data_IF_570783885657
#
_entry.id   IF_570783885657
#
_cell.length_a   1.000
_cell.length_b   1.000
_cell.length_c   1.000
_cell.angle_alpha   90.00
_cell.angle_beta   90.00
_cell.angle_gamma   90.00
#
_symmetry.space_group_name_H-M   'P 1'
#
loop_
_entity.id
_entity.type
_entity.pdbx_description
1 polymer ?
#
# COMPACT_ATOMS: atom_id res chain seq x y z
N UNK A 1 28.26 20.27 25.48
CA UNK A 1 26.83 19.70 25.79
C UNK A 1 25.55 18.88 24.94
N UNK A 2 25.96 18.16 24.12
CA UNK A 2 25.08 17.67 23.04
C UNK A 2 23.69 16.99 23.46
N UNK A 3 22.79 17.69 22.75
CA UNK A 3 21.46 17.70 23.15
C UNK A 3 21.42 16.27 22.58
N UNK A 4 20.30 15.65 23.62
CA UNK A 4 19.42 14.32 23.51
C UNK A 4 18.93 14.69 21.67
N UNK A 5 19.86 13.30 20.90
CA UNK A 5 19.14 13.65 19.42
C UNK A 5 17.74 13.21 19.62
N UNK A 6 17.00 13.58 18.28
CA UNK A 6 15.84 12.94 18.11
C UNK A 6 15.91 11.79 17.50
N UNK A 7 17.11 11.29 16.70
CA UNK A 7 17.52 9.71 16.97
C UNK A 7 17.52 8.67 18.12
N UNK A 8 17.62 9.18 19.23
CA UNK A 8 17.43 7.93 20.41
C UNK A 8 16.21 7.75 20.70
N UNK A 9 14.64 7.54 19.93
CA UNK A 9 13.71 7.09 20.17
C UNK A 9 13.77 6.21 19.23
N UNK A 10 13.45 4.75 20.08
CA UNK A 10 13.70 3.04 19.51
C UNK A 10 12.26 3.33 18.66
N UNK A 11 11.48 4.29 18.03
CA UNK A 11 11.19 4.09 16.57
C UNK A 11 11.33 4.70 15.62
N UNK A 12 13.04 5.36 15.52
CA UNK A 12 13.43 5.47 14.73
C UNK A 12 14.88 4.97 14.27
N UNK A 13 14.73 3.66 14.95
CA UNK A 13 15.89 2.65 14.93
C UNK A 13 16.04 1.76 13.65
N UNK A 14 14.72 1.67 12.85
CA UNK A 14 14.57 1.30 11.18
C UNK A 14 15.77 2.07 10.40
N UNK A 15 15.74 3.59 10.90
CA UNK A 15 16.42 4.31 9.81
C UNK A 15 17.64 4.12 9.78
N UNK A 16 18.26 3.83 10.90
CA UNK A 16 19.44 3.45 11.12
C UNK A 16 20.20 2.41 10.51
N UNK A 17 19.53 0.90 10.76
CA UNK A 17 19.01 0.13 9.74
C UNK A 17 19.79 0.31 8.12
N UNK A 18 18.57 1.16 7.46
CA UNK A 18 18.56 1.37 6.66
C UNK A 18 19.64 2.31 6.42
N UNK A 19 20.75 3.44 7.03
CA UNK A 19 21.84 4.12 6.39
C UNK A 19 22.58 2.88 6.92
N UNK A 20 22.73 2.13 7.64
CA UNK A 20 23.76 0.90 7.61
C UNK A 20 23.27 0.45 6.04
N UNK A 21 22.47 -0.22 6.06
CA UNK A 21 22.30 -1.31 5.02
C UNK A 21 23.20 -0.24 3.36
N UNK A 22 22.99 0.95 3.30
CA UNK A 22 23.33 2.02 2.01
C UNK A 22 24.99 2.10 2.40
N UNK A 23 24.92 2.23 3.38
CA UNK A 23 27.28 2.36 3.91
C UNK A 23 27.32 0.58 3.80
N UNK A 24 26.89 -0.58 4.02
CA UNK A 24 27.66 -1.33 3.64
C UNK A 24 27.20 -2.29 2.74
N UNK A 25 26.59 -1.98 1.73
CA UNK A 25 25.43 -2.32 -0.02
C UNK A 25 26.53 -1.50 -0.74
N UNK A 26 26.67 -0.22 -0.58
CA UNK A 26 27.47 0.66 -1.00
C UNK A 26 26.70 0.98 -2.29
N UNK A 27 24.87 0.95 -3.05
CA UNK A 27 24.23 0.97 -3.90
C UNK A 27 24.79 2.35 -4.89
N UNK A 28 24.54 2.16 -6.20
CA UNK A 28 24.72 3.84 -6.82
C UNK A 28 23.47 4.86 -6.70
N UNK A 29 22.34 4.79 -6.11
CA UNK A 29 21.01 4.98 -5.59
C UNK A 29 20.47 4.33 -4.79
N UNK A 30 20.27 5.31 -3.75
CA UNK A 30 19.50 4.45 -2.67
C UNK A 30 17.99 5.19 -2.76
N UNK A 31 16.70 5.29 -2.53
CA UNK A 31 15.59 5.80 -2.03
C UNK A 31 14.87 5.63 -0.85
N UNK A 32 14.62 6.62 -0.12
CA UNK A 32 14.12 6.74 1.11
C UNK A 32 12.83 7.71 1.12
N UNK A 33 11.37 6.65 0.95
CA UNK A 33 10.09 6.37 1.18
C UNK A 33 9.50 7.09 2.16
N UNK A 34 8.87 7.88 2.47
CA UNK A 34 8.08 7.86 3.81
C UNK A 34 6.50 9.00 3.23
N UNK A 35 5.86 9.28 4.85
CA UNK A 35 4.81 9.45 4.68
C UNK A 35 5.37 11.53 4.62
N UNK A 36 4.01 12.03 4.28
CA UNK A 36 4.18 13.68 4.07
C UNK A 36 4.04 14.60 5.25
N UNK A 37 4.14 13.83 6.87
CA UNK A 37 4.21 14.25 8.03
C UNK A 37 5.44 14.22 8.43
N UNK A 38 6.12 13.82 7.55
CA UNK A 38 8.04 13.79 8.31
C UNK A 38 8.41 15.10 7.76
N UNK A 39 7.58 15.82 6.49
CA UNK A 39 8.21 17.21 6.52
C UNK A 39 8.00 17.99 7.18
N UNK A 40 7.30 18.29 8.43
CA UNK A 40 6.99 19.89 9.05
C UNK A 40 7.37 19.13 10.78
N UNK A 41 7.21 20.15 11.26
CA UNK A 41 7.50 20.32 12.90
C UNK A 41 8.87 19.82 12.85
N UNK A 42 9.00 19.43 14.11
CA UNK A 42 10.58 18.73 14.98
C UNK A 42 10.88 17.51 14.16
N UNK A 43 10.00 16.88 12.65
CA UNK A 43 9.84 15.88 12.20
C UNK A 43 11.13 16.27 10.96
N UNK A 44 11.51 17.80 10.91
CA UNK A 44 12.50 18.13 9.93
C UNK A 44 13.67 17.94 10.08
N UNK A 45 13.99 18.34 11.23
CA UNK A 45 15.46 17.56 12.25
C UNK A 45 15.64 16.14 11.59
N UNK A 46 15.01 15.48 11.79
CA UNK A 46 14.90 14.32 11.61
C UNK A 46 15.59 13.70 9.79
N UNK A 47 14.94 14.62 9.08
CA UNK A 47 15.12 14.61 7.86
C UNK A 47 16.60 15.10 7.51
N UNK A 48 17.24 16.04 8.00
CA UNK A 48 18.32 16.69 8.47
C UNK A 48 19.32 15.86 8.73
N UNK A 49 19.16 15.25 9.75
CA UNK A 49 19.66 14.39 10.59
C UNK A 49 20.12 12.86 9.51
N UNK A 50 18.88 12.32 8.44
CA UNK A 50 19.05 11.43 7.71
C UNK A 50 19.86 12.17 6.37
N UNK A 51 19.85 13.02 6.09
CA UNK A 51 20.81 13.57 4.99
C UNK A 51 22.00 13.73 5.32
N UNK A 52 22.44 14.06 6.36
CA UNK A 52 23.78 13.99 7.44
C UNK A 52 24.36 12.96 7.50
N UNK A 53 24.02 11.52 7.58
CA UNK A 53 24.15 10.11 7.59
C UNK A 53 24.28 9.36 6.61
N UNK A 54 23.84 10.06 5.24
CA UNK A 54 23.73 9.74 3.92
C UNK A 54 25.16 10.74 3.60
N UNK A 55 25.25 11.69 3.86
CA UNK A 55 26.48 12.36 3.22
C UNK A 55 27.56 11.66 3.74
N UNK A 56 27.59 11.41 5.34
CA UNK A 56 28.89 10.76 5.63
C UNK A 56 29.11 9.76 5.24
N UNK A 57 28.28 8.57 4.71
CA UNK A 57 28.20 7.22 4.02
C UNK A 57 28.75 7.73 2.59
N UNK A 58 28.54 8.50 2.11
CA UNK A 58 29.46 9.06 0.66
C UNK A 58 28.25 8.94 -0.43
N UNK A 59 26.93 9.87 -0.05
CA UNK A 59 25.99 10.11 -0.99
C UNK A 59 25.75 11.32 -0.58
N UNK A 60 25.12 12.12 -1.84
CA UNK A 60 25.06 13.09 -2.11
C UNK A 60 23.32 12.83 -2.45
N UNK A 61 21.98 13.99 -1.87
CA UNK A 61 20.70 14.02 -1.43
C UNK A 61 20.24 14.52 -2.84
N UNK A 62 19.43 14.30 -3.54
CA UNK A 62 18.77 14.95 -4.15
C UNK A 62 17.38 16.45 -3.44
N UNK A 63 18.26 18.02 -3.67
CA UNK A 63 17.44 18.86 -2.94
C UNK A 63 16.64 19.71 -3.75
N UNK A 64 15.51 19.78 -3.87
CA UNK A 64 14.90 20.14 -2.47
C UNK A 64 13.87 18.45 -2.44
N UNK A 65 13.88 18.09 -1.29
CA UNK A 65 13.39 16.79 -1.38
C UNK A 65 11.57 17.13 -1.83
N UNK A 66 11.29 15.77 -2.73
CA UNK A 66 9.91 16.14 -2.77
C UNK A 66 8.58 15.19 -2.06
N UNK A 67 7.22 16.04 -2.12
CA UNK A 67 6.66 15.15 -1.49
C UNK A 67 5.57 15.00 -2.54
N UNK A 68 5.54 13.56 -3.46
CA UNK A 68 4.56 13.57 -4.27
C UNK A 68 3.34 13.35 -4.58
N UNK A 69 2.19 13.37 -5.57
CA UNK A 69 0.60 12.39 -5.18
C UNK A 69 0.54 11.56 -6.08
N UNK A 70 0.57 10.74 -5.45
CA UNK A 70 0.34 9.42 -6.75
C UNK A 70 -0.61 9.56 -7.56
N UNK A 71 -1.73 10.60 -7.60
CA UNK A 71 -3.08 10.95 -8.52
C UNK A 71 -2.03 11.75 -9.35
N UNK A 72 -1.49 12.19 -9.61
CA UNK A 72 -0.41 12.87 -10.99
C UNK A 72 0.44 11.92 -11.52
N UNK A 73 0.37 10.79 -11.05
CA UNK A 73 1.23 9.69 -12.20
C UNK A 73 0.15 8.55 -12.20
N UNK A 74 -0.92 8.73 -12.68
CA UNK A 74 -2.31 7.77 -13.33
C UNK A 74 -2.89 7.13 -11.93
N UNK A 75 -2.41 7.07 -10.91
CA UNK A 75 -3.44 6.48 -10.04
C UNK A 75 -4.04 6.90 -9.42
N UNK A 76 -5.27 6.55 -9.09
CA UNK A 76 -6.73 7.21 -8.35
C UNK A 76 -7.18 7.24 -7.39
N UNK A 77 -5.79 7.61 -6.95
CA UNK A 77 -5.87 7.58 -4.88
C UNK A 77 -4.87 9.28 -4.74
N UNK A 78 -6.09 10.25 -4.17
CA UNK A 78 -4.88 11.27 -3.11
C UNK A 78 -4.05 10.57 -1.85
N UNK A 79 -3.07 10.37 -2.87
CA UNK A 79 -1.88 9.48 -1.94
C UNK A 79 -0.81 10.53 -2.14
N UNK A 80 0.05 11.33 -1.29
CA UNK A 80 0.92 12.32 -1.08
C UNK A 80 2.35 11.29 0.32
N UNK A 81 3.45 11.37 -0.59
CA UNK A 81 5.00 10.81 -0.14
C UNK A 81 6.12 11.65 -0.40
N UNK A 82 6.10 11.70 0.89
CA UNK A 82 8.18 11.98 0.79
C UNK A 82 8.62 11.16 0.18
N UNK A 83 9.62 11.64 -0.86
CA UNK A 83 10.97 10.68 -1.52
C UNK A 83 12.23 11.68 -1.50
N UNK A 84 13.23 10.68 -0.49
CA UNK A 84 14.58 11.39 -1.13
C UNK A 84 15.26 10.53 -1.51
N UNK A 85 16.20 10.92 -2.91
CA UNK A 85 16.95 9.94 -3.66
C UNK A 85 18.43 10.33 -3.36
N UNK A 86 18.92 9.61 -2.66
CA UNK A 86 20.33 9.57 -2.53
C UNK A 86 21.24 8.98 -3.15
N UNK A 87 22.43 9.41 -4.21
CA UNK A 87 23.24 9.16 -5.04
C UNK A 87 24.51 8.99 -4.78
N UNK A 88 25.18 8.12 -5.43
CA UNK A 88 26.53 7.79 -4.57
C UNK A 88 27.49 8.76 -5.20
N UNK A 89 28.62 9.53 -4.49
CA UNK A 89 29.58 10.54 -4.99
C UNK A 89 30.09 10.05 -5.91
N UNK A 90 30.29 10.62 -7.08
CA UNK A 90 30.70 10.38 -8.68
C UNK A 90 29.49 9.63 -9.42
N UNK A 91 28.45 9.51 -8.62
CA UNK A 91 27.45 9.14 -10.03
C UNK A 91 26.31 10.29 -10.01
N UNK A 92 25.51 10.41 -11.62
CA UNK A 92 24.71 11.02 -12.12
C UNK A 92 23.56 11.19 -11.14
N UNK A 93 23.52 12.57 -10.82
CA UNK A 93 21.86 12.78 -9.53
C UNK A 93 20.92 12.42 -10.82
N UNK A 94 20.01 12.19 -10.45
CA UNK A 94 18.70 11.99 -11.15
C UNK A 94 17.59 13.49 -10.59
N UNK A 95 16.55 13.37 -11.45
CA UNK A 95 16.12 14.24 -11.27
C UNK A 95 14.20 13.84 -10.86
N UNK A 96 13.47 14.41 -9.88
CA UNK A 96 12.36 14.36 -9.71
C UNK A 96 11.17 13.59 -10.92
N UNK A 97 10.32 13.13 -11.07
CA UNK A 97 8.91 12.78 -12.30
C UNK A 97 8.24 13.36 -12.25
N UNK A 98 8.10 13.95 -13.23
CA UNK A 98 7.02 14.90 -14.04
C UNK A 98 5.62 14.45 -13.95
N UNK A 99 4.49 15.11 -13.35
CA UNK A 99 2.88 14.54 -13.76
C UNK A 99 3.10 13.92 -14.84
N UNK A 100 2.19 12.84 -14.65
CA UNK A 100 2.27 11.96 -16.05
C UNK A 100 0.49 12.17 -16.60
N UNK A 101 -0.69 12.12 -15.37
CA UNK A 101 -1.74 12.28 -15.98
C UNK A 101 -2.61 11.83 -14.83
N UNK A 102 -4.14 11.75 -14.76
CA UNK A 102 -4.83 11.38 -14.15
C UNK A 102 -5.80 10.41 -14.37
N UNK A 103 -6.09 9.37 -13.41
CA UNK A 103 -7.19 8.90 -13.36
C UNK A 103 -8.08 8.73 -12.57
N UNK A 104 -9.45 8.42 -12.82
CA UNK A 104 -10.33 8.72 -12.27
C UNK A 104 -11.00 7.25 -11.65
N UNK A 105 -11.34 7.00 -10.33
CA UNK A 105 -12.61 6.15 -9.79
C UNK A 105 -13.02 5.13 -10.86
N UNK A 106 -13.93 5.70 -11.27
CA UNK A 106 -14.82 5.26 -12.55
C UNK A 106 -13.37 4.27 -13.89
N UNK A 107 -12.59 5.11 -14.35
CA UNK A 107 -11.56 4.42 -15.39
C UNK A 107 -11.22 2.95 -14.36
N UNK A 108 -10.49 3.25 -13.22
CA UNK A 108 -10.05 2.40 -12.39
C UNK A 108 -11.32 1.08 -11.84
N UNK A 109 -12.42 1.04 -11.55
CA UNK A 109 -13.03 -0.06 -10.98
C UNK A 109 -14.50 0.16 -11.61
N UNK A 110 -14.75 1.01 -12.46
CA UNK A 110 -15.82 0.67 -13.17
C UNK A 110 -16.61 -0.43 -14.28
N UNK A 111 -15.56 -1.25 -14.50
CA UNK A 111 -15.38 -2.66 -15.33
C UNK A 111 -16.10 -4.12 -14.42
N UNK A 112 -15.40 -3.77 -13.44
CA UNK A 112 -16.00 -4.74 -12.33
C UNK A 112 -16.96 -4.84 -12.07
N UNK A 113 -17.58 -6.70 -11.97
CA UNK A 113 -18.69 -6.49 -11.53
C UNK A 113 -19.16 -6.43 -9.96
N UNK A 114 -20.13 -6.57 -9.69
CA UNK A 114 -20.46 -5.78 -8.43
C UNK A 114 -20.23 -7.60 -8.05
N UNK A 115 -19.59 -7.66 -6.53
CA UNK A 115 -18.55 -8.45 -6.08
C UNK A 115 -20.45 -9.11 -5.19
N UNK A 116 -20.97 -8.03 -4.92
CA UNK A 116 -22.29 -8.94 -4.36
C UNK A 116 -22.82 -9.96 -5.19
N UNK A 117 -23.10 -9.76 -6.34
CA UNK A 117 -23.27 -10.92 -7.34
C UNK A 117 -23.41 -12.56 -7.23
N UNK A 118 -22.10 -12.12 -6.71
CA UNK A 118 -21.71 -13.73 -6.05
C UNK A 118 -21.77 -14.24 -4.69
N UNK A 119 -22.36 -15.22 -5.05
CA UNK A 119 -22.20 -15.57 -3.30
C UNK A 119 -21.18 -16.77 -2.63
N UNK A 120 -20.29 -17.39 -4.19
CA UNK A 120 -19.32 -17.99 -3.36
C UNK A 120 -17.88 -16.68 -2.96
N UNK A 121 -18.21 -15.80 -3.98
CA UNK A 121 -17.08 -14.81 -2.77
C UNK A 121 -17.39 -14.55 -1.25
N UNK A 122 -18.31 -15.10 -0.52
CA UNK A 122 -18.71 -15.19 0.80
C UNK A 122 -17.30 -16.12 1.42
N UNK A 123 -16.98 -17.15 0.62
CA UNK A 123 -16.12 -17.97 0.93
C UNK A 123 -14.99 -18.40 0.26
N UNK A 124 -14.44 -17.49 -1.06
CA UNK A 124 -13.52 -17.53 -1.66
C UNK A 124 -13.48 -16.42 -2.08
N UNK A 125 -12.16 -15.86 -2.14
CA UNK A 125 -11.66 -14.22 -2.75
C UNK A 125 -11.37 -14.39 -4.24
N UNK A 126 -11.35 -15.61 -4.75
CA UNK A 126 -11.86 -15.23 -6.26
C UNK A 126 -13.03 -16.01 -6.97
N UNK A 127 -13.35 -15.27 -8.12
CA UNK A 127 -13.98 -16.27 -9.54
C UNK A 127 -13.89 -16.44 -10.24
N UNK A 128 -14.44 -17.19 -12.01
CA UNK A 128 -14.03 -16.56 -13.00
C UNK A 128 -15.46 -15.76 -13.64
N UNK A 129 -15.14 -14.93 -14.10
CA UNK A 129 -15.90 -13.50 -14.69
C UNK A 129 -15.36 -13.09 -16.47
N UNK A 130 -16.32 -12.90 -17.34
CA UNK A 130 -16.31 -12.13 -18.20
C UNK A 130 -15.87 -10.55 -18.52
N UNK A 131 -15.18 -10.15 -18.45
CA UNK A 131 -14.60 -8.86 -18.30
C UNK A 131 -14.60 -8.11 -19.72
N UNK A 132 -14.96 -6.93 -19.78
CA UNK A 132 -14.99 -5.95 -21.20
C UNK A 132 -15.09 -4.47 -19.94
N UNK A 133 -14.33 -3.93 -20.85
CA UNK A 133 -13.79 -2.41 -20.26
C UNK A 133 -13.14 -1.30 -21.50
N UNK A 134 -13.64 -0.32 -21.43
CA UNK A 134 -13.22 0.70 -22.64
C UNK A 134 -12.20 1.38 -21.82
N UNK A 135 -11.68 1.13 -20.61
CA UNK A 135 -10.56 2.28 -19.96
C UNK A 135 -9.78 1.59 -20.23
N UNK A 136 -8.65 2.17 -20.84
CA UNK A 136 -7.43 1.94 -21.21
C UNK A 136 -6.25 1.65 -19.78
N UNK A 137 -6.94 1.92 -18.61
CA UNK A 137 -6.20 2.00 -17.35
C UNK A 137 -6.77 0.74 -16.85
N UNK A 138 -7.70 0.21 -17.37
CA UNK A 138 -8.53 -1.38 -16.47
C UNK A 138 -7.99 -2.15 -17.59
N UNK A 139 -7.88 -2.01 -18.78
CA UNK A 139 -6.99 -2.78 -20.21
C UNK A 139 -5.80 -3.23 -19.60
N UNK A 140 -5.16 -2.11 -19.54
CA UNK A 140 -3.56 -2.08 -19.15
C UNK A 140 -3.23 -3.05 -17.60
N UNK A 141 -4.02 -3.27 -16.51
CA UNK A 141 -4.06 -3.80 -15.34
C UNK A 141 -4.76 -5.03 -15.48
N UNK A 142 -5.62 -5.63 -16.52
CA UNK A 142 -5.31 -6.60 -17.07
C UNK A 142 -5.11 -7.44 -17.82
N UNK A 143 -3.82 -6.99 -18.25
CA UNK A 143 -2.97 -7.42 -19.56
C UNK A 143 -4.06 -7.43 -21.36
N UNK A 144 -4.99 -6.86 -20.86
CA UNK A 144 -5.91 -6.67 -22.28
C UNK A 144 -5.09 -5.93 -23.67
N UNK A 145 -3.99 -4.84 -22.39
CA UNK A 145 -3.46 -3.68 -23.38
C UNK A 145 -2.11 -3.69 -23.23
N UNK A 146 -1.05 -3.67 -24.24
CA UNK A 146 0.29 -3.16 -23.99
C UNK A 146 0.91 -1.87 -23.41
N UNK A 147 0.98 -2.04 -21.96
CA UNK A 147 1.89 -0.87 -21.29
C UNK A 147 3.41 -0.51 -21.83
N UNK A 148 3.94 0.09 -23.12
CA UNK A 148 5.33 -0.29 -23.75
C UNK A 148 6.25 0.54 -22.68
N UNK A 149 5.89 0.99 -21.42
CA UNK A 149 6.76 1.48 -20.08
C UNK A 149 7.06 -0.11 -19.12
N UNK A 150 6.17 -1.06 -18.84
CA UNK A 150 6.12 -1.98 -18.14
C UNK A 150 7.40 -2.76 -18.84
N UNK A 151 8.71 -3.15 -17.63
CA UNK A 151 9.54 -3.53 -17.48
C UNK A 151 9.32 -5.26 -16.86
N UNK A 152 8.22 -5.25 -16.49
CA UNK A 152 8.09 -6.45 -15.45
C UNK A 152 7.90 -7.46 -16.27
N UNK A 153 8.63 -8.87 -15.50
CA UNK A 153 8.01 -10.01 -16.20
C UNK A 153 7.05 -10.54 -16.57
N UNK A 154 6.59 -10.96 -17.66
CA UNK A 154 4.83 -11.64 -17.99
C UNK A 154 4.81 -12.48 -17.07
N UNK A 155 3.93 -12.51 -16.59
CA UNK A 155 2.75 -13.46 -15.65
C UNK A 155 2.08 -14.59 -16.75
N UNK A 156 2.06 -15.56 -16.28
CA UNK A 156 0.97 -16.26 -16.93
C UNK A 156 -0.47 -16.60 -15.82
N UNK A 157 -1.91 -15.80 -16.30
CA UNK A 157 -2.46 -16.02 -15.64
C UNK A 157 -3.85 -15.54 -16.12
N UNK A 158 -4.83 -16.46 -15.58
CA UNK A 158 -6.49 -16.17 -16.45
C UNK A 158 -6.91 -14.60 -16.33
N UNK A 159 -6.96 -13.88 -17.31
CA UNK A 159 -7.28 -12.35 -17.23
C UNK A 159 -8.55 -12.54 -16.64
N UNK A 160 -9.33 -13.41 -16.57
CA UNK A 160 -10.90 -13.87 -16.86
C UNK A 160 -10.95 -14.38 -15.42
N UNK A 161 -10.26 -14.39 -14.19
CA UNK A 161 -10.67 -14.30 -12.47
C UNK A 161 -10.15 -12.80 -11.39
N UNK A 162 -11.45 -12.85 -11.51
CA UNK A 162 -11.64 -12.02 -10.33
C UNK A 162 -11.56 -12.59 -9.02
N UNK A 163 -9.54 -12.40 -9.21
CA UNK A 163 -9.45 -12.32 -7.63
C UNK A 163 -9.31 -11.69 -6.76
N UNK A 164 -8.95 -11.69 -5.49
CA UNK A 164 -9.35 -10.63 -4.27
C UNK A 164 -10.21 -10.03 -3.90
N UNK A 165 -10.97 -10.90 -3.94
CA UNK A 165 -12.42 -9.75 -4.12
C UNK A 165 -13.74 -10.79 -2.93
N UNK A 166 -13.09 -11.40 -1.41
CA UNK A 166 -13.41 -11.80 -0.85
C UNK A 166 -14.60 -10.77 -0.03
N UNK A 167 -15.96 -10.56 0.18
CA UNK A 167 -17.02 -9.70 0.42
C UNK A 167 -17.20 -9.52 1.58
N UNK A 168 -17.46 -8.55 2.00
CA UNK A 168 -18.35 -7.90 3.74
C UNK A 168 -19.54 -7.88 3.53
N UNK A 169 -20.38 -8.58 4.42
CA UNK A 169 -21.49 -8.57 4.76
C UNK A 169 -22.38 -7.36 5.46
N UNK A 170 -22.94 -6.86 5.08
CA UNK A 170 -23.61 -5.15 5.85
C UNK A 170 -24.67 -5.59 5.26
N UNK A 171 -25.24 -4.79 6.94
CA UNK A 171 -26.52 -5.09 7.37
C UNK A 171 -27.75 -3.92 6.95
N UNK A 172 -28.82 -4.18 6.29
CA UNK A 172 -29.99 -3.89 5.55
C UNK A 172 -29.42 -2.48 6.03
N UNK A 173 -29.93 -1.72 7.49
CA UNK A 173 -29.61 -0.12 7.75
C UNK A 173 -28.40 0.57 6.67
N UNK A 174 -27.11 -0.09 6.92
CA UNK A 174 -26.20 -0.04 6.47
C UNK A 174 -26.28 0.77 5.22
N UNK A 175 -26.32 -0.65 4.41
CA UNK A 175 -26.84 -0.46 2.67
C UNK A 175 -27.41 0.20 2.84
N UNK A 176 -28.75 1.14 3.15
CA UNK A 176 -29.77 2.01 2.81
C UNK A 176 -28.77 3.66 3.18
N UNK A 177 -28.16 3.33 4.37
CA UNK A 177 -27.33 4.82 4.62
C UNK A 177 -26.19 4.73 3.29
N UNK A 178 -25.42 3.72 2.74
CA UNK A 178 -24.57 3.66 1.91
C UNK A 178 -25.17 3.89 0.26
N UNK A 179 -26.46 3.75 0.37
CA UNK A 179 -27.28 4.13 -1.26
C UNK A 179 -27.39 5.60 -0.95
N UNK A 180 -27.97 6.62 0.22
CA UNK A 180 -28.54 7.88 0.28
C UNK A 180 -27.03 8.64 0.17
N UNK A 181 -26.02 7.85 0.99
CA UNK A 181 -24.81 8.78 0.98
C UNK A 181 -24.29 9.08 -0.07
N UNK A 182 -24.49 10.70 -0.88
CA UNK A 182 -23.85 11.33 -2.10
C UNK A 182 -22.21 10.92 -2.23
N UNK A 183 -21.76 10.90 -3.63
CA UNK A 183 -20.28 10.69 -4.33
C UNK A 183 -19.40 11.57 -3.41
N UNK A 184 -18.40 11.35 -2.98
CA UNK A 184 -17.52 12.08 -2.14
C UNK A 184 -18.13 12.40 -1.48
N UNK A 185 -18.92 12.18 -0.59
CA UNK A 185 -19.39 12.41 1.15
C UNK A 185 -19.04 11.19 1.89
N UNK A 186 -18.75 11.48 3.50
CA UNK A 186 -18.74 10.60 4.49
C UNK A 186 -20.07 10.33 4.61
N UNK A 187 -20.33 8.95 5.04
CA UNK A 187 -21.30 8.26 5.58
C UNK A 187 -21.87 8.81 7.03
N UNK A 188 -22.81 9.58 7.30
CA UNK A 188 -23.20 9.82 8.64
C UNK A 188 -22.50 9.34 9.92
N UNK A 189 -23.02 7.81 10.22
CA UNK A 189 -22.72 6.93 11.29
C UNK A 189 -21.17 6.49 11.70
N UNK A 190 -21.18 6.04 10.35
CA UNK A 190 -19.64 4.72 9.75
C UNK A 190 -18.56 5.77 9.68
N UNK A 191 -18.70 6.87 8.98
CA UNK A 191 -17.85 7.99 8.27
C UNK A 191 -17.11 7.44 7.51
N UNK A 192 -17.79 6.07 6.85
CA UNK A 192 -16.79 5.70 5.13
C UNK A 192 -17.17 6.85 4.58
N UNK A 193 -15.84 6.85 3.87
CA UNK A 193 -16.03 7.66 2.32
C UNK A 193 -16.47 7.27 1.72
N UNK A 194 -17.44 7.78 0.83
CA UNK A 194 -18.23 6.97 -0.78
C UNK A 194 -17.82 7.34 -1.73
N UNK A 195 -17.09 6.63 -2.35
CA UNK A 195 -16.23 7.23 -3.41
C UNK A 195 -16.65 8.15 -4.77
N UNK A 196 -16.40 9.12 -4.89
CA UNK A 196 -16.85 10.12 -6.16
C UNK A 196 -16.42 9.28 -7.20
N UNK A 197 -16.85 8.64 -8.40
CA UNK A 197 -16.76 8.15 -9.48
C UNK A 197 -15.71 8.79 -10.77
N UNK A 198 -15.90 10.66 -10.59
CA UNK A 198 -15.03 11.15 -11.78
C UNK A 198 -13.92 12.08 -10.94
N UNK A 199 -13.69 11.24 -9.39
CA UNK A 199 -12.75 11.81 -8.72
C UNK A 199 -11.66 10.60 -8.23
N UNK A 200 -10.44 10.86 -7.22
CA UNK A 200 -9.51 9.95 -6.71
C UNK A 200 -10.29 9.40 -5.50
N UNK A 201 -9.48 8.27 -5.15
CA UNK A 201 -9.55 7.37 -3.83
C UNK A 201 -9.41 8.67 -2.93
N UNK A 202 -9.59 8.57 -1.43
CA UNK A 202 -9.12 8.70 -0.54
C UNK A 202 -7.86 7.89 -0.07
N UNK A 203 -6.75 8.30 0.39
CA UNK A 203 -5.55 7.32 0.97
C UNK A 203 -5.62 5.88 1.33
N UNK A 204 -6.01 5.11 0.91
CA UNK A 204 -6.12 3.92 1.91
C UNK A 204 -4.93 3.51 2.86
N UNK A 205 -6.13 3.86 3.68
CA UNK A 205 -4.87 3.27 4.56
C UNK A 205 -5.19 1.82 5.73
N UNK A 206 -3.61 1.67 6.01
CA UNK A 206 -3.03 -0.31 6.15
C UNK A 206 -4.01 -0.55 7.60
N UNK A 207 -4.54 -0.07 8.42
CA UNK A 207 -5.25 0.12 10.23
C UNK A 207 -4.01 0.00 10.89
N UNK A 208 -4.31 0.13 12.40
CA UNK A 208 -3.39 -0.42 13.30
C UNK A 208 -2.86 -1.77 13.44
N UNK A 209 -2.31 -1.89 13.67
CA UNK A 209 -1.21 -3.15 14.52
C UNK A 209 -2.33 -4.01 15.55
N UNK A 210 -1.80 -5.23 15.52
CA UNK A 210 -2.37 -5.82 16.51
C UNK A 210 -2.03 -5.43 17.73
N UNK A 211 -1.33 -4.91 18.24
CA UNK A 211 -0.43 -4.07 19.06
C UNK A 211 -1.44 -3.05 19.85
N UNK A 212 -2.08 -2.24 18.83
CA UNK A 212 -2.81 -1.11 18.76
C UNK A 212 -4.35 -1.20 18.82
N UNK A 213 -4.97 -2.54 19.03
CA UNK A 213 -6.12 -2.73 18.61
C UNK A 213 -6.02 -3.15 16.93
N UNK A 214 -6.86 -4.26 16.78
CA UNK A 214 -6.61 -4.83 15.31
C UNK A 214 -7.98 -4.36 14.78
N UNK A 215 -7.80 -3.09 14.35
CA UNK A 215 -8.95 -2.05 13.53
C UNK A 215 -8.41 -2.36 12.15
N UNK A 216 -9.42 -2.62 11.26
CA UNK A 216 -9.30 -2.00 10.41
C UNK A 216 -9.33 -0.99 9.76
N UNK A 217 -8.62 -0.08 8.89
CA UNK A 217 -8.60 1.18 8.09
C UNK A 217 -10.16 1.29 7.84
N UNK A 218 -10.94 1.96 8.01
CA UNK A 218 -12.10 2.37 7.48
C UNK A 218 -11.98 2.25 5.74
N UNK A 219 -13.00 1.18 5.04
CA UNK A 219 -12.75 1.17 3.74
C UNK A 219 -13.41 1.71 3.06
N UNK A 220 -13.43 2.89 2.03
CA UNK A 220 -14.77 3.56 1.21
C UNK A 220 -15.66 2.68 0.73
N UNK A 221 -16.90 3.14 0.94
CA UNK A 221 -18.22 2.93 -0.03
C UNK A 221 -18.05 2.99 -0.91
N UNK A 222 -17.94 1.72 -2.02
CA UNK A 222 -18.26 2.00 -3.59
C UNK A 222 -19.41 2.93 -4.26
N UNK A 223 -18.91 3.49 -5.41
CA UNK A 223 -19.53 4.27 -5.85
C UNK A 223 -20.93 3.98 -6.31
N UNK A 224 -21.22 2.94 -6.86
CA UNK A 224 -22.23 2.91 -7.37
C UNK A 224 -22.91 2.07 -6.70
N UNK A 225 -22.41 0.94 -5.60
CA UNK A 225 -23.16 -0.39 -4.83
C UNK A 225 -23.08 -0.17 -3.36
N UNK A 226 -24.17 -0.66 -2.22
CA UNK A 226 -24.00 -0.38 -1.69
C UNK A 226 -23.41 -0.98 -0.54
N UNK A 227 -21.86 -1.43 -0.79
CA UNK A 227 -20.99 -2.19 0.29
C UNK A 227 -19.76 -1.15 0.08
N UNK A 228 -18.81 -1.64 1.11
CA UNK A 228 -17.25 -0.86 1.19
C UNK A 228 -16.46 -1.87 -0.48
N UNK A 229 -15.15 -1.08 -0.68
CA UNK A 229 -14.79 -1.96 -1.77
C UNK A 229 -14.20 -3.35 -1.03
N UNK A 230 -13.82 -3.75 -2.27
CA UNK A 230 -13.25 -4.67 -2.21
C UNK A 230 -11.74 -4.81 -1.87
N UNK A 231 -10.99 -6.08 -1.91
CA UNK A 231 -9.35 -5.81 -1.95
C UNK A 231 -8.68 -5.57 -3.43
N UNK A 232 -9.94 -6.07 -4.14
CA UNK A 232 -9.16 -5.69 -5.64
C UNK A 232 -9.53 -4.40 -6.34
N UNK A 233 -10.25 -4.28 -5.76
CA UNK A 233 -10.50 -2.49 -6.19
C UNK A 233 -10.20 -2.28 -5.25
N UNK A 234 -9.74 -2.12 -4.34
CA UNK A 234 -8.49 -1.55 -3.42
C UNK A 234 -7.06 -1.26 -3.91
N UNK A 235 -6.69 -2.93 -4.72
CA UNK A 235 -5.72 -3.13 -5.50
C UNK A 235 -5.56 -2.07 -6.73
N UNK A 236 -6.51 -2.18 -7.49
CA UNK A 236 -6.69 -1.09 -8.41
C UNK A 236 -6.74 0.24 -8.66
N UNK A 237 -6.72 1.01 -7.30
CA UNK A 237 -7.29 2.32 -7.04
C UNK A 237 -5.86 2.62 -6.18
N UNK A 238 -4.93 1.51 -6.35
CA UNK A 238 -3.84 1.25 -5.85
C UNK A 238 -2.34 1.16 -7.38
N UNK A 239 -3.24 0.64 -8.01
CA UNK A 239 -2.02 0.83 -9.55
C UNK A 239 -1.31 -0.81 -9.94
N UNK A 240 -2.36 -1.91 -8.60
CA UNK A 240 -1.53 -3.06 -8.94
C UNK A 240 -2.39 -3.69 -9.66
N UNK A 241 -1.46 -3.87 -10.73
CA UNK A 241 -2.12 -5.31 -12.23
C UNK A 241 -3.02 -6.18 -11.49
N UNK A 242 -4.16 -6.91 -12.46
CA UNK A 242 -4.94 -7.81 -11.70
C UNK A 242 -3.92 -9.32 -11.26
N UNK A 243 -3.39 -9.58 -11.82
CA UNK A 243 -2.17 -10.78 -12.15
C UNK A 243 -2.15 -11.13 -10.40
N UNK A 244 -1.79 -9.67 -9.68
CA UNK A 244 -1.37 -9.43 -8.30
C UNK A 244 -1.80 -10.02 -7.25
N UNK A 245 -1.67 -10.71 -6.52
CA UNK A 245 -2.37 -11.59 -5.46
C UNK A 245 -1.84 -11.05 -4.35
N UNK A 246 -2.97 -10.75 -3.34
CA UNK A 246 -3.00 -10.84 -2.05
C UNK A 246 -3.37 -11.56 -1.33
N UNK A 247 -3.41 -11.29 0.13
CA UNK A 247 -3.76 -12.30 1.49
C UNK A 247 -5.22 -12.40 1.79
N UNK A 248 -5.41 -13.53 1.44
CA UNK A 248 -6.91 -13.66 1.10
C UNK A 248 -7.89 -13.44 2.05
N UNK A 249 -7.48 -13.27 3.71
CA UNK A 249 -8.39 -12.35 4.30
C UNK A 249 -8.55 -11.00 3.85
N UNK A 250 -9.65 -10.14 4.08
CA UNK A 250 -9.78 -8.87 4.20
C UNK A 250 -8.61 -7.83 4.40
N UNK A 251 -8.58 -8.18 6.10
CA UNK A 251 -7.73 -7.01 6.72
C UNK A 251 -5.94 -7.43 6.04
N UNK A 252 -5.40 -8.35 6.06
CA UNK A 252 -4.25 -8.34 5.60
C UNK A 252 -4.19 -7.77 3.76
N UNK A 253 -4.91 -8.25 3.27
CA UNK A 253 -4.80 -7.79 1.75
C UNK A 253 -5.21 -6.36 1.91
N UNK A 254 -6.12 -5.82 2.62
CA UNK A 254 -5.82 -3.77 2.54
C UNK A 254 -4.70 -3.70 3.82
N UNK A 255 -4.09 -4.14 4.73
CA UNK A 255 -3.32 -3.83 4.95
C UNK A 255 -1.89 -3.85 4.22
N UNK A 256 -1.48 -4.70 3.32
CA UNK A 256 -0.78 -4.88 2.40
C UNK A 256 -0.87 -3.43 1.10
N UNK A 257 -1.78 -3.57 0.60
CA UNK A 257 -2.06 -2.24 -0.41
C UNK A 257 -1.47 -1.05 0.40
N UNK A 258 -2.42 -0.80 1.81
CA UNK A 258 -2.01 0.42 2.46
C UNK A 258 -0.73 0.78 2.99
N UNK A 259 0.30 -0.02 3.22
CA UNK A 259 1.41 0.22 3.58
C UNK A 259 2.52 0.47 2.38
N UNK A 260 1.77 -0.35 1.31
CA UNK A 260 3.08 -0.16 0.24
C UNK A 260 3.24 1.82 -0.47
N UNK A 261 3.87 1.34 -1.81
CA UNK A 261 4.17 2.30 -2.52
C UNK A 261 3.20 2.23 -4.03
N UNK A 262 2.21 2.92 -4.35
CA UNK A 262 1.41 2.68 -6.01
C UNK A 262 2.61 2.25 -6.71
N UNK A 263 2.40 0.83 -7.90
CA UNK A 263 3.12 0.30 -8.18
C UNK A 263 3.89 1.78 -9.41
N UNK A 264 2.70 2.07 -10.58
CA UNK A 264 3.20 3.37 -10.81
C UNK A 264 4.17 4.55 -10.15
N UNK A 265 3.31 4.98 -9.25
CA UNK A 265 4.42 5.89 -8.39
C UNK A 265 5.71 5.35 -8.33
N UNK A 266 6.26 4.28 -7.76
CA UNK A 266 7.43 3.67 -7.70
C UNK A 266 8.01 3.54 -9.22
N UNK A 267 6.79 3.61 -10.08
CA UNK A 267 7.83 3.21 -12.00
C UNK A 267 8.32 4.79 -12.23
N UNK A 268 7.57 5.42 -11.73
CA UNK A 268 7.68 7.32 -12.01
C UNK A 268 9.06 7.70 -11.35
N UNK A 269 9.43 7.27 -10.02
CA UNK A 269 10.77 7.70 -9.61
C UNK A 269 12.03 6.97 -9.91
N UNK A 270 11.64 5.40 -10.41
CA UNK A 270 12.72 4.37 -10.45
C UNK A 270 13.13 5.10 -12.19
N UNK A 271 11.81 5.58 -12.44
CA UNK A 271 12.62 5.51 -14.67
C UNK A 271 13.37 6.58 -14.53
N UNK A 272 13.47 7.96 -13.50
CA UNK A 272 14.27 9.04 -13.41
C UNK A 272 15.87 8.35 -12.88
N UNK A 273 16.23 7.18 -11.91
CA UNK A 273 17.08 6.29 -11.50
C UNK A 273 17.79 5.61 -12.76
N UNK A 274 16.78 5.01 -13.69
CA UNK A 274 16.92 4.31 -15.09
C UNK A 274 17.84 5.34 -15.67
N UNK A 275 17.04 7.02 -16.16
CA UNK A 275 17.97 8.20 -17.03
C UNK A 275 18.70 8.04 -16.36
N UNK A 276 19.01 8.61 -15.31
CA UNK A 276 20.36 8.40 -14.57
C UNK A 276 21.55 8.17 -14.84
N UNK A 277 21.60 6.92 -14.61
CA UNK A 277 22.12 5.49 -14.93
C UNK A 277 22.62 5.10 -16.64
N UNK A 278 21.93 5.92 -17.49
CA UNK A 278 22.32 5.84 -18.71
C UNK A 278 21.81 4.60 -19.49
N UNK A 279 21.10 3.75 -18.81
CA UNK A 279 20.91 2.57 -19.31
C UNK A 279 19.40 2.27 -20.35
N UNK A 280 19.42 1.74 -20.87
CA UNK A 280 18.17 1.38 -21.59
C UNK A 280 17.72 -0.26 -20.85
N UNK A 281 16.90 -0.54 -20.26
CA UNK A 281 16.67 -1.56 -20.04
C UNK A 281 15.33 -2.26 -20.55
N UNK A 282 15.70 -3.93 -21.14
CA UNK A 282 14.89 -4.68 -21.96
C UNK A 282 13.68 -5.30 -20.73
N UNK A 283 12.53 -5.12 -21.46
CA UNK A 283 11.59 -6.53 -21.07
C UNK A 283 12.26 -7.90 -21.18
N UNK A 284 11.88 -8.61 -19.82
CA UNK A 284 12.32 -10.01 -20.10
C UNK A 284 11.19 -10.36 -20.96
N UNK A 285 11.36 -11.64 -21.61
CA UNK A 285 10.71 -12.64 -22.60
C UNK A 285 10.63 -13.91 -21.67
N UNK A 286 10.89 -14.05 -20.55
CA UNK A 286 10.76 -14.94 -19.97
C UNK A 286 9.19 -14.75 -19.08
N UNK A 287 8.12 -16.04 -19.34
CA UNK A 287 6.81 -15.85 -18.53
C UNK A 287 6.81 -16.42 -17.59
N UNK A 288 6.40 -15.67 -15.92
CA UNK A 288 6.70 -16.19 -14.85
C UNK A 288 5.18 -17.34 -14.59
N UNK A 289 5.22 -18.29 -14.38
CA UNK A 289 3.70 -18.95 -13.66
C UNK A 289 3.59 -18.92 -12.72
N UNK A 290 2.16 -18.01 -12.27
CA UNK A 290 1.45 -18.30 -10.85
C UNK A 290 1.10 -18.85 -10.26
N UNK A 291 0.93 -20.41 -11.14
CA UNK A 291 0.68 -21.70 -10.64
C UNK A 291 1.70 -22.46 -10.43
N UNK A 292 2.98 -21.86 -10.36
CA UNK A 292 4.51 -22.46 -9.80
C UNK A 292 4.15 -22.14 -8.46
N UNK A 293 4.02 -21.08 -8.33
CA UNK A 293 4.14 -19.87 -6.94
C UNK A 293 3.36 -21.14 -5.73
N UNK A 294 3.93 -21.01 -4.43
CA UNK A 294 2.97 -21.84 -3.28
C UNK A 294 2.02 -20.74 -2.97
N UNK A 295 0.93 -21.54 -3.19
CA UNK A 295 -0.46 -20.40 -3.10
C UNK A 295 -0.81 -20.56 -1.67
N UNK A 296 -0.40 -21.33 -0.58
CA UNK A 296 -0.14 -21.66 0.82
C UNK A 296 0.00 -20.13 1.38
N UNK A 297 1.05 -19.41 0.68
CA UNK A 297 1.75 -18.13 1.15
C UNK A 297 0.19 -17.30 1.22
N UNK A 298 -0.68 -17.13 0.37
CA UNK A 298 -1.65 -16.18 0.16
C UNK A 298 -2.82 -16.77 2.19
N UNK A 299 -2.43 -17.60 2.33
CA UNK A 299 -3.36 -17.45 3.18
C UNK A 299 -2.32 -18.36 5.00
N UNK A 300 -1.33 -17.68 4.58
CA UNK A 300 -0.81 -18.04 6.49
C UNK A 300 -0.98 -16.64 6.95
N UNK A 301 -1.22 -17.50 8.86
CA UNK A 301 -1.30 -16.68 9.12
C UNK A 301 -0.18 -16.41 10.50
N UNK A 302 0.07 -15.95 10.87
CA UNK A 302 1.32 -14.99 11.58
C UNK A 302 2.46 -16.39 12.35
N UNK A 303 1.43 -17.84 12.51
CA UNK A 303 2.25 -18.38 13.26
C UNK A 303 2.82 -19.44 12.32
N UNK A 304 2.22 -19.73 11.25
CA UNK A 304 2.59 -20.41 9.81
C UNK A 304 4.12 -19.41 9.21
N UNK A 305 3.67 -18.16 9.01
CA UNK A 305 4.23 -17.59 8.71
C UNK A 305 5.76 -17.17 9.17
N UNK A 306 5.80 -17.27 10.57
CA UNK A 306 6.75 -16.95 11.82
C UNK A 306 7.67 -18.76 11.03
N UNK A 307 7.41 -19.85 11.69
CA UNK A 307 7.51 -21.05 11.26
C UNK A 307 8.10 -21.00 10.12
N UNK A 308 7.55 -20.71 8.83
CA UNK A 308 7.79 -20.64 7.32
C UNK A 308 9.32 -19.58 7.27
N UNK A 309 9.16 -18.67 7.61
CA UNK A 309 10.62 -17.80 7.79
C UNK A 309 11.93 -17.88 8.70
N UNK A 310 11.54 -19.36 9.48
CA UNK A 310 12.36 -19.37 10.86
C UNK A 310 12.82 -17.97 11.92
N UNK A 311 11.51 -17.42 12.04
CA UNK A 311 11.43 -16.13 13.02
C UNK A 311 10.71 -15.98 14.41
N UNK A 312 11.07 -15.91 15.33
CA UNK A 312 10.37 -16.14 16.69
C UNK A 312 8.64 -15.75 16.41
N UNK A 313 7.92 -16.15 16.99
CA UNK A 313 6.07 -15.63 16.60
C UNK A 313 5.99 -14.35 17.54
N UNK A 314 7.08 -13.73 18.54
CA UNK A 314 7.19 -12.50 19.02
C UNK A 314 7.82 -11.29 18.42
N UNK A 315 8.07 -11.58 16.96
CA UNK A 315 8.68 -10.74 15.87
C UNK A 315 7.47 -9.36 16.00
N UNK A 316 6.42 -9.77 15.83
CA UNK A 316 5.50 -8.69 15.73
C UNK A 316 5.22 -8.50 17.41
N UNK A 317 5.19 -7.07 17.79
CA UNK A 317 4.82 -6.87 19.37
C UNK A 317 3.33 -7.59 19.37
N UNK A 318 3.40 -8.06 20.09
CA UNK A 318 1.92 -8.80 21.01
C UNK A 318 0.97 -7.71 21.39
N UNK A 319 -0.25 -8.07 21.79
CA UNK A 319 -1.26 -6.96 22.60
C UNK A 319 -0.72 -7.14 23.20
N UNK A 320 -0.20 -6.30 24.29
CA UNK A 320 -0.40 -6.10 26.27
C UNK A 320 -2.14 -6.40 26.47
N UNK A 321 -2.57 -7.74 27.21
CA UNK A 321 -3.45 -8.27 27.75
C UNK A 321 -3.32 -7.36 29.08
N UNK A 322 -3.84 -6.14 29.72
CA UNK A 322 -3.79 -6.00 30.89
C UNK A 322 -4.46 -6.80 31.38
N UNK A 323 -4.11 -7.63 32.50
CA UNK A 323 -4.44 -8.56 33.36
C UNK A 323 -5.36 -7.73 33.72
N UNK A 324 -6.79 -7.50 34.26
CA UNK A 324 -7.73 -7.29 35.14
C UNK A 324 -7.28 -8.37 36.09
N UNK A 325 -6.58 -8.21 37.57
CA UNK A 325 -6.53 -8.86 38.85
C UNK A 325 -7.93 -8.32 39.45
N UNK A 326 -8.92 -9.46 38.86
CA UNK A 326 -9.86 -9.44 39.99
C UNK A 326 -9.77 -10.09 41.15
N UNK A 327 -8.69 -9.38 41.88
CA UNK A 327 -8.55 -9.15 43.42
C UNK A 327 -8.60 -7.88 44.32
N UNK A 328 -9.40 -7.75 45.54
CA UNK A 328 -9.56 -6.40 46.47
C UNK A 328 -10.58 -5.96 46.08
N UNK A 329 -12.06 -6.46 46.09
CA UNK A 329 -13.25 -5.41 46.58
C UNK A 329 -14.33 -6.34 47.40
N UNK A 330 -13.28 -7.74 48.32
CA UNK A 330 -14.19 -8.59 49.19
C UNK A 330 -13.97 -8.29 50.68
N UNK A 331 -13.14 -7.45 51.37
CA UNK A 331 -12.70 -7.14 52.67
C UNK A 331 -13.27 -5.96 53.49
N UNK A 332 -14.28 -4.88 52.64
CA UNK A 332 -14.87 -3.77 53.65
C UNK A 332 -16.58 -4.10 53.48
N UNK A 333 -16.95 -5.22 53.39
CA UNK A 333 -18.30 -5.45 54.30
C UNK A 333 -18.31 -6.31 55.21
N UNK A 334 -17.50 -5.48 56.06
CA UNK A 334 -17.38 -6.77 57.82
C UNK A 334 -17.17 -5.95 59.13
N UNK A 335 -17.27 -4.12 59.17
CA UNK A 335 -17.61 -3.36 60.59
C UNK A 335 -18.60 -2.71 60.39
#
# INVERSE_FOLDING_TARGET
MIGKRVLDDPRNQLVFHYVRLVRELRPKYCVFENVKGLTVGKHKQFLAELIEALAQAGYDVLLPYQVLNAADFGVPQDRRRLFLIGTRKGETMPDYPLPTGRVTVKEAIGDLPNADDFSQLMLTDSISVKFKTESEYAKRLRGFDVDPEDLSYPRDFDPHVLSSSLRTEHTEVSRKRFLETAHGKNEPVSRFHKLNPDGVSNTLRAGTDSARGAFTSPRPIHPYHPRVITVREAARLHSYPDWFRFHVTKWHGFRQIGNSVPPLLGRAVAGQIVKALGVKPTKPSETVSLDDCDQQLLSFDMSKAASYFSVPPSVIAQRTRKSYDKKEESEAASV
#
